data_IF_152832105054
#
_entry.id   IF_152832105054
#
_cell.length_a   1.000
_cell.length_b   1.000
_cell.length_c   1.000
_cell.angle_alpha   90.00
_cell.angle_beta   90.00
_cell.angle_gamma   90.00
#
_symmetry.space_group_name_H-M   'P 1'
#
loop_
_entity.id
_entity.type
_entity.pdbx_description
1 polymer ?
#
# COMPACT_ATOMS: atom_id res chain seq x y z
N UNK A 1 7.00 7.74 5.69
CA UNK A 1 5.90 6.68 5.67
C UNK A 1 6.18 6.90 3.83
N UNK A 2 5.91 5.37 3.23
CA UNK A 2 5.90 5.96 1.98
C UNK A 2 4.73 4.57 1.58
N UNK A 3 3.83 4.99 0.67
CA UNK A 3 3.05 4.18 0.00
C UNK A 3 2.86 3.82 -1.38
N UNK A 4 2.84 3.09 -2.30
CA UNK A 4 2.27 3.12 -3.59
C UNK A 4 1.57 2.39 -3.70
N UNK A 5 0.46 3.60 -4.61
CA UNK A 5 -0.89 2.72 -4.67
C UNK A 5 -0.89 2.64 -5.78
N UNK A 6 -1.30 1.81 -6.33
CA UNK A 6 -2.22 0.92 -7.46
C UNK A 6 -3.49 0.79 -7.49
N UNK A 7 -4.09 1.49 -8.87
CA UNK A 7 -5.28 0.87 -8.71
C UNK A 7 -5.19 -0.14 -9.59
N UNK A 8 -6.17 -1.14 -8.89
CA UNK A 8 -6.10 -2.04 -9.63
C UNK A 8 -8.13 -2.62 -10.51
N UNK A 9 -8.20 -3.73 -11.29
CA UNK A 9 -8.97 -4.36 -11.51
C UNK A 9 -8.64 -5.79 -10.82
N UNK A 10 -8.05 -6.35 -10.35
CA UNK A 10 -7.88 -7.52 -9.48
C UNK A 10 -6.16 -7.43 -8.70
N UNK A 11 -5.93 -8.08 -7.74
CA UNK A 11 -4.48 -8.60 -7.45
C UNK A 11 -4.75 -9.60 -5.95
N UNK A 12 -3.88 -9.97 -6.14
CA UNK A 12 -3.30 -11.26 -5.65
C UNK A 12 -2.08 -11.47 -4.48
N UNK A 13 -1.95 -12.25 -3.84
CA UNK A 13 -0.64 -12.17 -3.03
C UNK A 13 -0.72 -13.73 -2.68
N UNK A 14 0.60 -14.36 -2.95
CA UNK A 14 1.16 -15.65 -2.04
C UNK A 14 1.76 -15.98 -1.82
N UNK A 15 2.30 -17.05 -1.01
CA UNK A 15 3.14 -17.08 -0.03
C UNK A 15 3.43 -18.70 -0.14
N UNK A 16 4.65 -19.12 -0.25
CA UNK A 16 4.81 -20.74 -0.86
C UNK A 16 3.93 -21.28 -1.15
N UNK A 17 3.69 -20.92 -2.70
CA UNK A 17 2.44 -21.54 -3.61
C UNK A 17 0.94 -20.89 -3.31
N UNK A 18 0.52 -20.51 -1.96
CA UNK A 18 -0.75 -20.47 -1.47
C UNK A 18 -0.67 -19.15 -1.63
N UNK A 19 -2.60 -18.86 -2.00
CA UNK A 19 -3.13 -17.57 -2.00
C UNK A 19 -3.87 -16.68 -0.64
N UNK A 20 -2.56 -16.30 -0.11
CA UNK A 20 -3.11 -15.60 1.76
C UNK A 20 -3.87 -14.49 1.47
N UNK A 21 -4.23 -13.45 0.37
CA UNK A 21 -5.04 -13.04 -0.10
C UNK A 21 -5.45 -12.29 -1.55
N UNK A 22 -6.38 -11.87 -1.61
CA UNK A 22 -6.99 -11.25 -2.88
C UNK A 22 -8.08 -10.77 -2.80
N UNK A 23 -8.08 -9.80 -3.91
CA UNK A 23 -9.21 -8.79 -4.18
C UNK A 23 -9.68 -8.09 -5.95
N UNK A 24 -10.76 -7.73 -5.59
CA UNK A 24 -11.16 -7.36 -6.83
C UNK A 24 -10.97 -5.82 -7.19
N UNK A 25 -11.51 -5.19 -7.74
CA UNK A 25 -11.38 -3.56 -8.15
C UNK A 25 -10.51 -2.50 -6.47
N UNK A 26 -10.21 -1.93 -6.64
CA UNK A 26 -9.28 -1.32 -5.56
C UNK A 26 -7.93 -1.02 -6.03
N UNK A 27 -7.44 -0.93 -4.75
CA UNK A 27 -6.17 -1.06 -4.68
C UNK A 27 -5.09 -1.73 -4.44
N UNK A 28 -3.97 -2.07 -4.89
CA UNK A 28 -2.50 -3.01 -4.51
C UNK A 28 -1.31 -1.82 -3.67
N UNK A 29 -1.21 -1.60 -2.41
CA UNK A 29 -0.70 -1.00 -1.94
C UNK A 29 0.51 -1.25 -1.53
N UNK A 30 2.02 -1.11 -1.87
CA UNK A 30 2.99 -1.38 -0.97
C UNK A 30 3.57 -0.32 -0.04
N UNK A 31 3.56 -1.22 0.97
CA UNK A 31 3.74 0.03 2.32
C UNK A 31 5.25 -0.22 3.03
N UNK A 32 5.98 1.23 2.82
CA UNK A 32 7.23 1.34 3.15
C UNK A 32 7.34 2.13 4.65
N UNK A 33 7.55 1.52 5.62
CA UNK A 33 7.76 2.33 6.70
C UNK A 33 9.58 2.98 7.03
N UNK A 34 9.74 3.94 7.17
CA UNK A 34 11.01 4.51 7.89
C UNK A 34 11.18 4.58 9.03
N UNK A 35 12.43 5.29 9.13
CA UNK A 35 13.31 5.23 11.22
C UNK A 35 12.18 6.08 11.88
N UNK A 36 11.78 7.35 11.18
CA UNK A 36 10.98 8.33 12.23
C UNK A 36 9.34 7.96 12.11
N UNK A 37 8.97 6.45 11.31
CA UNK A 37 7.72 6.90 11.10
C UNK A 37 6.66 6.56 12.75
N UNK A 38 5.54 6.72 12.63
CA UNK A 38 4.96 7.13 13.77
C UNK A 38 3.27 6.06 13.65
N UNK A 39 2.25 6.44 14.24
CA UNK A 39 1.03 6.14 14.47
C UNK A 39 0.41 7.37 13.32
N UNK A 40 0.86 8.40 13.85
CA UNK A 40 0.48 9.65 13.75
C UNK A 40 0.20 10.05 12.25
N UNK A 41 1.48 9.75 11.90
CA UNK A 41 2.06 9.84 10.32
C UNK A 41 1.38 8.50 9.52
N UNK A 42 0.70 7.60 10.13
CA UNK A 42 0.08 6.32 9.51
C UNK A 42 -1.07 7.13 9.44
N UNK A 43 -2.24 7.55 10.31
CA UNK A 43 -3.18 8.08 10.02
C UNK A 43 -3.61 9.03 9.23
N UNK A 44 -2.27 10.08 9.13
CA UNK A 44 -2.32 10.49 8.10
C UNK A 44 -2.19 10.15 6.55
N UNK A 45 -1.70 9.17 6.29
CA UNK A 45 -1.25 8.48 4.96
C UNK A 45 -2.13 7.55 4.75
N UNK A 46 -3.00 7.40 5.71
CA UNK A 46 -4.31 6.41 5.69
C UNK A 46 -5.44 7.02 5.48
N UNK A 47 -5.80 8.43 5.39
CA UNK A 47 -6.50 9.20 5.33
C UNK A 47 -6.37 9.97 4.20
N UNK A 48 -5.64 10.40 3.28
CA UNK A 48 -5.08 10.65 2.24
C UNK A 48 -5.16 9.47 1.11
N UNK A 49 -4.45 8.33 1.42
CA UNK A 49 -5.13 7.21 1.11
C UNK A 49 -6.47 6.77 0.52
N UNK A 50 -7.35 6.64 1.38
CA UNK A 50 -8.73 6.29 1.18
C UNK A 50 -9.57 7.26 0.45
N UNK A 51 -9.09 8.22 0.83
CA UNK A 51 -10.06 9.83 0.17
C UNK A 51 -9.38 10.19 -1.23
N UNK A 52 -8.29 9.07 -2.08
CA UNK A 52 -8.03 9.72 -3.39
C UNK A 52 -9.22 9.68 -4.24
N UNK A 53 -9.48 10.37 -5.10
CA UNK A 53 -10.50 9.93 -6.01
C UNK A 53 -9.85 9.97 -7.42
N UNK A 54 -9.64 8.97 -7.72
CA UNK A 54 -8.63 8.30 -8.92
C UNK A 54 -9.73 6.83 -9.52
N UNK A 55 -10.83 7.12 -9.49
CA UNK A 55 -11.77 6.25 -10.74
C UNK A 55 -12.37 7.25 -11.31
N UNK A 56 -12.94 6.39 -12.63
CA UNK A 56 -13.06 7.35 -13.67
C UNK A 56 -15.14 7.72 -13.16
N UNK A 57 -15.42 8.30 -13.08
CA UNK A 57 -16.82 8.48 -12.96
C UNK A 57 -17.71 8.43 -14.51
N UNK A 58 -18.77 8.40 -14.77
CA UNK A 58 -19.66 8.24 -15.70
C UNK A 58 -19.02 9.10 -16.97
N UNK A 59 -18.59 10.18 -17.07
CA UNK A 59 -18.33 10.67 -18.07
C UNK A 59 -16.82 10.54 -18.26
N UNK A 60 -15.72 9.71 -17.19
CA UNK A 60 -14.82 9.74 -17.68
C UNK A 60 -13.27 10.23 -17.15
N UNK A 61 -14.16 10.96 -16.37
CA UNK A 61 -13.13 11.80 -15.62
C UNK A 61 -12.81 11.43 -14.15
N UNK A 62 -11.55 11.19 -13.97
CA UNK A 62 -11.33 10.70 -12.73
C UNK A 62 -11.36 11.82 -11.34
N UNK A 63 -12.46 10.94 -10.94
CA UNK A 63 -13.24 11.63 -9.52
C UNK A 63 -13.76 10.83 -8.50
N UNK A 64 -13.94 10.13 -8.61
CA UNK A 64 -14.48 8.70 -7.49
C UNK A 64 -13.30 8.12 -6.83
N UNK A 65 -13.97 8.08 -5.62
CA UNK A 65 -13.39 7.71 -4.23
C UNK A 65 -13.25 6.02 -4.00
N UNK A 66 -12.64 5.29 -3.47
CA UNK A 66 -12.61 3.93 -3.17
C UNK A 66 -14.01 3.71 -2.55
N UNK A 67 -14.27 4.94 -2.20
CA UNK A 67 -15.81 3.96 -1.37
C UNK A 67 -16.44 4.41 -2.46
N UNK A 68 -16.79 5.42 -2.85
CA UNK A 68 -17.88 5.58 -4.11
C UNK A 68 -17.85 4.05 -5.06
N UNK A 69 -16.56 3.52 -5.28
CA UNK A 69 -16.89 2.11 -6.18
C UNK A 69 -16.89 1.34 -5.47
N UNK A 70 -16.96 1.19 -3.82
CA UNK A 70 -16.85 0.04 -3.11
C UNK A 70 -15.65 -0.75 -3.40
N UNK A 71 -14.61 -0.29 -3.54
CA UNK A 71 -12.71 -0.83 -3.80
C UNK A 71 -12.52 -1.56 -2.30
N UNK A 72 -11.72 -2.40 -2.95
CA UNK A 72 -10.92 -3.07 -2.02
C UNK A 72 -9.55 -2.63 -1.84
N UNK A 73 -9.20 -3.11 -0.65
CA UNK A 73 -7.79 -2.88 -0.49
C UNK A 73 -7.06 -4.07 -0.71
N UNK A 74 -5.74 -4.13 -1.03
CA UNK A 74 -4.55 -5.27 -0.83
C UNK A 74 -2.98 -4.79 -0.36
N UNK A 75 -3.07 -4.65 1.16
CA UNK A 75 -1.68 -3.94 2.04
C UNK A 75 -0.49 -5.33 2.01
N UNK A 76 0.47 -4.56 1.31
CA UNK A 76 1.83 -5.70 1.15
C UNK A 76 2.62 -4.83 1.53
N UNK A 77 3.65 -5.76 2.75
CA UNK A 77 4.29 -4.32 3.32
C UNK A 77 5.97 -4.38 2.48
N UNK A 78 6.51 -3.37 2.19
CA UNK A 78 7.57 -3.11 1.47
C UNK A 78 8.72 -2.02 2.15
N UNK A 79 10.00 -2.88 2.55
CA UNK A 79 10.73 -2.18 3.37
C UNK A 79 12.15 -1.28 2.11
N UNK A 80 12.05 -2.17 0.88
CA UNK A 80 13.11 -1.94 0.17
C UNK A 80 12.10 -0.12 -0.94
N UNK A 81 11.21 0.46 -0.36
CA UNK A 81 10.91 1.57 -0.36
C UNK A 81 11.74 2.81 -0.23
N UNK A 82 12.38 2.37 0.83
CA UNK A 82 13.80 2.83 1.49
C UNK A 82 14.89 2.48 1.26
N UNK A 83 15.05 2.09 0.08
CA UNK A 83 16.74 1.90 -0.26
C UNK A 83 16.99 3.03 -1.12
N UNK A 84 18.78 3.46 -0.48
CA UNK A 84 19.08 4.14 -1.06
C UNK A 84 20.32 4.05 -1.79
N UNK A 85 20.10 4.45 -3.35
CA UNK A 85 20.73 3.68 -4.31
C UNK A 85 21.88 4.54 -4.61
N UNK A 86 22.56 5.59 -3.49
CA UNK A 86 23.39 6.67 -4.10
C UNK A 86 24.42 6.37 -4.59
N UNK A 87 25.20 5.27 -3.85
CA UNK A 87 26.54 4.94 -3.85
C UNK A 87 26.23 3.47 -4.05
N UNK A 88 27.01 3.44 -5.66
CA UNK A 88 27.80 2.14 -6.45
C UNK A 88 26.19 1.33 -6.74
N UNK A 89 25.84 -0.06 -7.20
CA UNK A 89 24.61 -0.55 -7.58
C UNK A 89 24.17 -1.57 -6.48
N UNK A 90 24.74 -1.44 -5.26
CA UNK A 90 24.21 -2.43 -4.13
C UNK A 90 23.29 -1.27 -3.20
N UNK A 91 21.83 -1.38 -3.43
CA UNK A 91 21.31 -0.62 -2.33
C UNK A 91 21.58 -0.88 -1.07
N UNK A 92 21.40 0.44 -0.09
CA UNK A 92 21.25 0.55 1.29
C UNK A 92 20.34 0.39 1.99
N UNK A 93 19.55 -0.13 2.73
CA UNK A 93 18.56 0.17 3.55
C UNK A 93 18.19 0.35 4.98
N UNK A 94 19.35 1.20 5.27
CA UNK A 94 19.34 1.70 6.85
C UNK A 94 18.77 2.89 7.21
N UNK A 95 17.84 3.43 6.13
CA UNK A 95 16.44 4.16 6.16
C UNK A 95 15.20 3.69 6.52
N UNK A 96 15.27 2.35 6.15
CA UNK A 96 13.83 1.45 6.64
C UNK A 96 13.89 1.56 8.27
N UNK A 97 12.82 1.55 8.57
CA UNK A 97 13.01 1.00 9.96
C UNK A 97 13.09 -0.15 10.40
N UNK A 98 13.42 -0.26 11.47
CA UNK A 98 13.89 -1.57 12.31
C UNK A 98 12.20 -2.54 11.84
N UNK A 99 12.33 -3.90 11.69
CA UNK A 99 11.36 -4.75 11.38
C UNK A 99 10.46 -4.66 12.70
N UNK A 100 10.43 -5.01 13.84
CA UNK A 100 9.68 -4.77 14.88
C UNK A 100 8.62 -3.41 14.87
N UNK A 101 9.14 -2.63 14.81
CA UNK A 101 8.86 -1.07 14.68
C UNK A 101 7.50 -0.93 13.47
N UNK A 102 8.52 -1.51 12.07
CA UNK A 102 7.65 -1.89 10.92
C UNK A 102 6.51 -2.72 10.67
N UNK A 103 7.11 -3.99 11.47
CA UNK A 103 5.75 -5.04 11.72
C UNK A 103 4.24 -4.37 12.34
N UNK A 104 4.79 -3.61 13.99
CA UNK A 104 3.88 -2.65 14.77
C UNK A 104 2.96 -2.08 13.80
N UNK A 105 3.90 -1.04 12.77
CA UNK A 105 2.98 0.28 12.06
C UNK A 105 1.87 -0.42 11.08
N UNK A 106 2.56 -1.55 10.22
CA UNK A 106 1.87 -2.25 9.33
C UNK A 106 0.73 -2.86 9.63
N UNK A 107 0.61 -3.75 10.85
CA UNK A 107 -0.60 -3.79 11.48
C UNK A 107 -1.58 -3.13 12.05
N UNK A 108 -1.31 -2.33 12.36
CA UNK A 108 -1.94 -0.71 12.56
C UNK A 108 -2.51 -0.04 11.64
N UNK A 109 -2.06 -0.37 10.93
CA UNK A 109 -2.45 0.52 9.24
C UNK A 109 -3.37 -0.39 8.72
N UNK A 110 -3.10 -1.96 8.79
CA UNK A 110 -4.23 -2.79 8.18
C UNK A 110 -5.79 -2.56 9.11
N UNK A 111 -5.38 -2.99 10.76
CA UNK A 111 -6.34 -2.57 11.40
C UNK A 111 -7.12 -1.37 11.44
N UNK A 112 -6.47 -0.02 10.90
CA UNK A 112 -7.18 0.80 10.86
C UNK A 112 -8.12 1.45 9.06
N UNK A 113 -7.55 0.18 8.89
CA UNK A 113 -8.51 0.51 7.32
C UNK A 113 -9.21 0.08 7.44
N UNK A 114 -9.52 -1.51 8.45
CA UNK A 114 -10.29 -2.73 8.36
C UNK A 114 -11.61 -1.81 9.14
N UNK A 115 -11.54 -0.51 9.85
CA UNK A 115 -12.64 0.00 10.22
C UNK A 115 -13.47 1.06 9.33
N UNK A 116 -12.99 1.35 7.89
CA UNK A 116 -13.56 1.93 7.13
C UNK A 116 -13.47 1.84 5.46
N UNK A 117 -12.92 0.13 5.37
CA UNK A 117 -13.07 -0.06 3.99
C UNK A 117 -13.56 -1.77 4.16
N UNK A 118 -14.96 -1.83 3.92
CA UNK A 118 -15.12 -3.42 4.11
C UNK A 118 -14.11 -4.61 3.68
N UNK A 119 -13.41 -4.46 2.85
CA UNK A 119 -12.55 -6.00 2.46
C UNK A 119 -10.95 -5.09 2.27
N UNK A 120 -10.61 -5.75 3.27
CA UNK A 120 -9.10 -4.92 3.59
C UNK A 120 -8.04 -6.89 3.88
N UNK A 121 -7.11 -7.08 2.35
CA UNK A 121 -6.39 -8.28 2.32
C UNK A 121 -5.43 -7.88 2.54
N UNK A 122 -4.02 -8.65 2.94
CA UNK A 122 -3.28 -8.50 2.97
C UNK A 122 -2.22 -9.20 3.10
N UNK A 123 -0.72 -8.93 2.88
CA UNK A 123 0.52 -10.42 2.88
C UNK A 123 0.90 -10.49 3.89
N UNK A 124 2.12 -11.25 4.31
CA UNK A 124 2.63 -11.63 5.45
C UNK A 124 4.14 -10.52 5.55
N UNK A 125 4.40 -10.25 6.70
CA UNK A 125 5.01 -9.10 7.26
C UNK A 125 6.31 -10.28 7.07
N UNK A 126 7.36 -10.00 6.75
CA UNK A 126 8.96 -10.47 6.40
C UNK A 126 8.92 -11.76 5.21
N UNK A 127 8.05 -12.39 4.54
CA UNK A 127 7.76 -13.44 3.50
C UNK A 127 8.00 -13.29 2.36
N UNK A 128 8.78 -14.22 1.68
CA UNK A 128 9.05 -14.07 0.62
C UNK A 128 7.30 -14.16 -0.53
N UNK A 129 6.84 -13.06 -0.76
CA UNK A 129 5.61 -12.88 -1.47
C UNK A 129 5.66 -12.61 -3.13
N UNK A 130 4.61 -13.20 -3.60
CA UNK A 130 4.40 -13.59 -4.92
C UNK A 130 2.64 -12.18 -5.33
N UNK A 131 3.23 -11.50 -5.65
CA UNK A 131 2.13 -10.23 -5.83
C UNK A 131 1.84 -9.96 -7.67
N UNK A 132 0.59 -10.58 -7.68
CA UNK A 132 -0.32 -10.19 -8.81
C UNK A 132 -0.95 -8.89 -9.13
N UNK A 133 -1.49 -8.56 -10.13
CA UNK A 133 -2.04 -7.77 -10.04
C UNK A 133 -2.13 -7.08 -11.66
N UNK A 134 -3.29 -6.52 -12.10
CA UNK A 134 -3.71 -5.68 -12.95
C UNK A 134 -3.96 -4.42 -13.02
N UNK A 135 -2.96 -3.80 -12.86
CA UNK A 135 -2.64 -1.98 -12.81
C UNK A 135 -4.12 -1.67 -14.23
N UNK A 136 -4.74 -1.09 -13.62
CA UNK A 136 -5.87 -0.16 -14.55
C UNK A 136 -5.31 0.86 -14.82
N UNK A 137 -5.21 1.14 -16.04
CA UNK A 137 -4.87 2.60 -16.91
C UNK A 137 -3.51 2.60 -17.63
N UNK A 138 -2.34 2.08 -17.05
CA UNK A 138 -1.72 2.20 -15.70
C UNK A 138 -2.20 3.14 -14.43
N UNK A 139 -2.12 3.13 -13.64
CA UNK A 139 -2.46 4.23 -12.96
C UNK A 139 -1.98 4.27 -11.52
N UNK A 140 -0.64 4.82 -10.88
CA UNK A 140 0.30 4.27 -10.14
C UNK A 140 0.54 5.80 -9.26
N UNK A 141 0.49 5.91 -7.92
CA UNK A 141 0.25 7.38 -7.34
C UNK A 141 1.47 7.09 -6.33
N UNK A 142 2.30 7.63 -6.03
CA UNK A 142 3.56 7.55 -4.55
C UNK A 142 2.69 8.94 -3.49
N UNK A 143 2.53 7.98 -2.18
CA UNK A 143 2.36 8.98 -0.79
C UNK A 143 3.91 8.73 -0.37
N UNK A 144 4.32 10.07 -0.06
CA UNK A 144 5.38 10.11 0.76
C UNK A 144 4.90 11.22 1.93
N UNK A 145 4.59 10.46 2.91
CA UNK A 145 4.69 11.26 4.26
C UNK A 145 5.20 12.82 4.06
N UNK A 146 6.75 12.75 3.67
CA UNK A 146 7.51 14.47 3.80
C UNK A 146 6.99 14.82 2.85
N UNK A 147 5.90 14.77 1.83
CA UNK A 147 5.27 15.98 1.37
C UNK A 147 4.15 15.79 1.11
N UNK A 148 3.42 15.18 2.65
CA UNK A 148 1.98 15.34 2.67
C UNK A 148 1.89 16.62 3.75
#
# INVERSE_FOLDING_TARGET
MKFIVQRVLESSVSVDGETIGKIGRGYMVLIGVGNEDTKEIADKMIKKMVGLRIFEDENGKTNLSLADVKGSLLLISQFTLYANCRKGNRPSFIEAGAPDKAEQLYEYIISECQKQVPIVERGKFGADMKVQLINDGPFTIILDSEKL
#
